data_IF_949424847314
#
_entry.id   IF_949424847314
#
_cell.length_a   1.000
_cell.length_b   1.000
_cell.length_c   1.000
_cell.angle_alpha   90.00
_cell.angle_beta   90.00
_cell.angle_gamma   90.00
#
_symmetry.space_group_name_H-M   'P 1'
#
loop_
_entity.id
_entity.type
_entity.pdbx_description
1 polymer ?
#
# COMPACT_ATOMS: atom_id res chain seq x y z
N UNK A 1 27.26 -9.06 -3.52
CA UNK A 1 26.29 -9.31 -2.56
C UNK A 1 24.99 -9.01 -3.03
N UNK A 2 23.86 -9.72 -2.31
CA UNK A 2 22.51 -9.63 -2.69
C UNK A 2 22.48 -7.88 -2.22
N UNK A 3 21.79 -6.96 -2.35
CA UNK A 3 21.50 -5.43 -1.63
C UNK A 3 20.76 -5.64 -0.22
N UNK A 4 21.43 -4.95 0.55
CA UNK A 4 20.63 -4.65 2.21
C UNK A 4 19.53 -4.12 2.24
N UNK A 5 18.07 -4.77 1.73
CA UNK A 5 17.27 -3.69 1.68
C UNK A 5 16.45 -3.88 3.00
N UNK A 6 16.00 -2.52 3.62
CA UNK A 6 15.09 -2.32 4.78
C UNK A 6 13.56 -1.94 4.63
N UNK A 7 12.69 -2.32 5.05
CA UNK A 7 10.87 -2.59 4.76
C UNK A 7 10.46 -1.86 5.56
N UNK A 8 10.27 -0.99 6.14
CA UNK A 8 9.28 -0.08 7.12
C UNK A 8 7.68 -0.26 6.09
N UNK A 9 7.02 -0.30 7.21
CA UNK A 9 5.61 -1.12 7.01
C UNK A 9 5.35 -2.02 6.78
N UNK A 10 6.19 -3.10 7.05
CA UNK A 10 6.29 -4.65 6.18
C UNK A 10 4.71 -4.93 6.89
N UNK A 11 3.78 -4.63 8.31
CA UNK A 11 2.51 -5.20 8.27
C UNK A 11 0.97 -4.92 6.96
N UNK A 12 1.37 -3.70 6.17
CA UNK A 12 0.20 -3.69 5.50
C UNK A 12 0.36 -4.70 4.27
N UNK A 13 -0.66 -4.40 3.46
CA UNK A 13 -1.24 -5.47 2.24
C UNK A 13 0.34 -6.03 1.70
N UNK A 14 0.80 -5.17 1.17
CA UNK A 14 1.76 -4.91 0.13
C UNK A 14 3.45 -5.13 1.00
N UNK A 15 3.43 -4.61 2.18
CA UNK A 15 4.90 -4.86 3.13
C UNK A 15 4.82 -6.28 3.42
N UNK A 16 3.78 -7.21 3.48
CA UNK A 16 4.01 -8.22 4.33
C UNK A 16 3.83 -9.48 2.73
N UNK A 17 3.54 -9.11 1.98
CA UNK A 17 3.87 -9.54 0.49
C UNK A 17 5.10 -9.67 -0.35
N UNK A 18 6.01 -8.07 0.32
CA UNK A 18 7.19 -8.15 -0.22
C UNK A 18 8.19 -8.86 0.74
N UNK A 19 7.82 -9.02 2.29
CA UNK A 19 8.56 -9.44 2.96
C UNK A 19 8.61 -11.30 3.21
N UNK A 20 7.64 -11.68 2.57
CA UNK A 20 7.11 -13.07 2.25
C UNK A 20 8.03 -13.60 1.01
N UNK A 21 8.00 -12.72 -0.07
CA UNK A 21 8.33 -13.21 -1.56
C UNK A 21 10.25 -12.84 -1.49
N UNK A 22 10.53 -11.95 -0.91
CA UNK A 22 12.04 -11.74 -0.98
C UNK A 22 12.67 -11.63 0.64
N UNK A 23 12.09 -12.67 1.69
CA UNK A 23 12.97 -13.16 2.93
C UNK A 23 14.30 -13.08 2.52
N UNK A 24 14.92 -13.28 1.79
CA UNK A 24 16.15 -13.45 2.00
C UNK A 24 17.37 -12.62 1.50
N UNK A 25 16.54 -11.09 1.05
CA UNK A 25 17.11 -10.01 0.75
C UNK A 25 16.24 -8.98 1.30
N UNK A 26 15.08 -9.14 2.02
CA UNK A 26 14.72 -7.80 2.69
C UNK A 26 14.31 -8.04 4.27
N UNK A 27 14.63 -7.31 5.40
CA UNK A 27 14.67 -6.95 6.11
C UNK A 27 13.47 -6.02 6.87
N UNK A 28 12.20 -6.91 6.74
CA UNK A 28 11.05 -6.01 7.40
C UNK A 28 10.91 -5.58 8.62
N UNK A 29 10.86 -4.85 8.61
CA UNK A 29 10.25 -3.85 10.17
C UNK A 29 8.74 -3.56 10.49
N UNK A 30 8.15 -3.77 11.82
CA UNK A 30 7.21 -3.38 12.57
C UNK A 30 7.17 -2.18 13.13
N UNK A 31 5.86 -1.55 13.50
CA UNK A 31 5.56 -0.58 14.88
C UNK A 31 5.25 -0.74 15.93
N UNK A 32 5.00 -1.41 15.91
CA UNK A 32 4.47 -2.98 16.97
C UNK A 32 5.06 -3.94 17.01
N UNK A 33 4.86 -4.66 18.49
CA UNK A 33 5.27 -6.41 18.97
C UNK A 33 3.96 -6.65 17.92
N UNK A 34 4.14 -7.62 17.43
CA UNK A 34 2.50 -8.65 17.14
C UNK A 34 3.06 -10.01 17.54
N UNK A 35 1.88 -10.34 18.09
CA UNK A 35 1.71 -11.94 18.48
C UNK A 35 1.43 -12.75 16.93
N UNK A 36 1.36 -12.75 16.25
CA UNK A 36 1.08 -13.48 14.82
C UNK A 36 2.10 -14.13 14.49
N UNK A 37 2.01 -15.25 14.60
CA UNK A 37 3.29 -16.44 13.98
C UNK A 37 4.65 -16.09 13.28
N UNK A 38 3.40 -15.48 12.10
CA UNK A 38 4.25 -15.40 10.49
C UNK A 38 5.47 -14.20 10.90
N UNK A 39 5.17 -13.39 12.10
CA UNK A 39 5.53 -11.82 12.35
C UNK A 39 6.19 -11.63 13.59
N UNK A 40 6.04 -12.54 14.37
CA UNK A 40 6.31 -12.13 15.58
C UNK A 40 8.10 -11.94 15.81
N UNK A 41 8.55 -12.77 14.93
CA UNK A 41 10.51 -12.39 15.16
C UNK A 41 10.81 -11.49 14.30
N UNK A 42 9.75 -10.23 13.94
CA UNK A 42 10.21 -9.49 12.80
C UNK A 42 10.80 -8.05 13.96
N UNK A 43 11.57 -7.28 13.83
CA UNK A 43 12.25 -5.99 14.47
C UNK A 43 11.42 -5.39 14.73
N UNK A 44 11.44 -4.62 16.04
CA UNK A 44 10.04 -3.45 16.16
C UNK A 44 10.82 -2.08 15.80
N UNK A 45 10.42 -1.43 15.59
CA UNK A 45 10.40 0.19 14.90
C UNK A 45 10.53 1.00 16.65
N UNK A 46 11.12 1.51 17.25
CA UNK A 46 11.04 1.76 18.44
C UNK A 46 10.72 3.47 18.78
N UNK A 47 9.66 3.81 17.98
CA UNK A 47 9.51 5.14 17.34
C UNK A 47 9.41 6.50 18.45
N UNK A 48 9.61 6.20 20.18
CA UNK A 48 9.26 6.72 21.29
C UNK A 48 10.56 7.18 21.05
N UNK A 49 12.12 6.61 20.79
CA UNK A 49 13.07 6.97 21.13
C UNK A 49 13.64 8.17 20.15
N UNK A 50 14.16 9.17 20.43
CA UNK A 50 14.54 10.41 19.71
C UNK A 50 14.91 9.92 18.40
N UNK A 51 16.52 9.07 18.61
CA UNK A 51 17.21 8.69 17.06
C UNK A 51 16.90 7.63 17.04
N UNK A 52 15.65 6.84 17.08
CA UNK A 52 15.75 5.64 16.39
C UNK A 52 15.91 4.64 14.77
N UNK A 53 15.80 6.26 14.03
CA UNK A 53 15.83 5.99 13.12
C UNK A 53 17.77 6.31 12.32
N UNK A 54 18.30 6.84 13.28
CA UNK A 54 19.67 6.84 12.80
C UNK A 54 20.74 5.21 13.37
N UNK A 55 19.92 5.04 14.95
CA UNK A 55 20.35 3.71 15.23
C UNK A 55 20.51 2.75 14.21
N UNK A 56 19.26 2.21 13.66
CA UNK A 56 18.49 1.03 12.78
C UNK A 56 19.39 1.63 11.67
N UNK A 57 20.06 3.06 10.80
CA UNK A 57 20.61 2.81 9.75
C UNK A 57 22.23 2.80 10.31
N UNK A 58 22.48 3.26 11.02
CA UNK A 58 24.20 3.04 11.77
C UNK A 58 24.30 1.42 12.00
N UNK A 59 22.88 0.46 12.28
CA UNK A 59 23.29 -0.89 12.51
C UNK A 59 23.41 -2.00 11.32
N UNK A 60 22.57 -1.33 10.64
CA UNK A 60 22.32 -2.48 9.33
C UNK A 60 22.61 -1.70 7.98
N UNK A 61 22.99 -0.59 7.69
CA UNK A 61 23.84 0.37 6.41
C UNK A 61 23.20 -0.31 5.41
N UNK A 62 22.13 0.01 5.33
CA UNK A 62 21.18 -0.61 3.75
C UNK A 62 21.41 0.36 2.55
N UNK A 63 21.31 -0.42 1.73
CA UNK A 63 21.65 0.05 0.34
C UNK A 63 20.40 0.42 -0.14
N UNK A 64 19.03 0.22 0.30
CA UNK A 64 17.59 0.36 0.12
C UNK A 64 17.07 0.50 1.26
N UNK A 65 16.32 1.74 0.88
CA UNK A 65 14.89 1.30 2.27
C UNK A 65 13.70 1.14 1.04
N UNK A 66 13.01 0.36 1.70
CA UNK A 66 11.73 -0.03 0.96
C UNK A 66 10.59 0.85 2.56
N UNK A 67 9.68 2.05 1.57
CA UNK A 67 9.01 2.77 2.90
C UNK A 67 7.60 2.60 2.17
N UNK A 68 7.44 1.24 2.78
CA UNK A 68 5.59 1.44 3.01
C UNK A 68 4.90 1.80 4.06
N UNK A 69 5.49 2.10 4.93
CA UNK A 69 4.61 2.74 6.24
C UNK A 69 4.03 3.65 5.95
N UNK A 70 2.50 3.57 6.88
CA UNK A 70 1.11 4.56 6.43
C UNK A 70 -0.20 4.04 7.36
N UNK A 71 -0.66 5.38 7.66
CA UNK A 71 -1.85 4.93 7.96
C UNK A 71 -2.84 5.29 6.72
N UNK A 72 -3.48 4.57 6.26
CA UNK A 72 -4.81 4.42 5.35
C UNK A 72 -6.10 4.32 5.32
N UNK A 73 -6.14 4.22 6.72
CA UNK A 73 -7.86 3.82 7.29
C UNK A 73 -8.28 5.24 7.20
N UNK A 74 -9.34 5.70 6.28
CA UNK A 74 -9.68 7.28 5.41
C UNK A 74 -10.22 8.06 6.46
N UNK A 75 -11.21 6.82 6.88
CA UNK A 75 -12.24 7.66 8.33
C UNK A 75 -11.20 7.97 9.86
N UNK A 76 -10.11 7.55 9.94
CA UNK A 76 -9.59 7.65 10.94
C UNK A 76 -8.58 8.80 10.96
N UNK A 77 -8.36 8.73 9.61
CA UNK A 77 -7.54 9.78 9.65
C UNK A 77 -8.40 11.18 9.25
N UNK A 78 -9.28 11.12 8.94
CA UNK A 78 -10.57 11.94 8.96
C UNK A 78 -10.76 12.53 10.56
N UNK A 79 -10.82 11.36 11.34
CA UNK A 79 -11.34 11.69 12.67
C UNK A 79 -10.14 12.57 13.73
N UNK A 80 -8.91 12.16 13.06
CA UNK A 80 -7.53 12.39 13.83
C UNK A 80 -6.42 12.72 12.75
N UNK A 81 -6.53 13.93 12.51
CA UNK A 81 -5.88 14.92 11.53
C UNK A 81 -4.38 14.71 11.99
N UNK A 82 -4.02 15.02 13.15
CA UNK A 82 -2.60 15.05 13.60
C UNK A 82 -1.88 13.81 13.86
N UNK A 83 -2.87 13.20 14.82
CA UNK A 83 -2.05 11.66 14.25
C UNK A 83 -1.85 11.16 12.88
N UNK A 84 -2.51 11.51 12.00
CA UNK A 84 -2.72 11.05 10.53
C UNK A 84 -1.39 12.23 9.99
N UNK A 85 -1.13 12.99 10.21
CA UNK A 85 -0.02 13.70 9.96
C UNK A 85 1.33 13.63 10.52
N UNK A 86 1.40 13.14 12.28
CA UNK A 86 2.43 12.52 13.10
C UNK A 86 3.05 11.20 12.22
N UNK A 87 1.88 10.40 11.54
CA UNK A 87 2.63 8.75 11.51
C UNK A 87 2.99 9.03 9.70
N UNK A 88 2.30 9.57 8.75
CA UNK A 88 2.42 10.01 7.45
C UNK A 88 3.80 10.82 6.89
N UNK A 89 3.54 11.38 8.16
CA UNK A 89 4.51 12.78 7.48
C UNK A 89 5.47 13.07 8.49
N UNK A 90 5.28 13.42 9.70
CA UNK A 90 6.61 13.39 10.68
C UNK A 90 7.58 12.24 10.99
N UNK A 91 7.22 10.87 10.52
CA UNK A 91 8.31 9.81 10.51
C UNK A 91 8.75 9.58 9.54
N UNK A 92 8.16 9.97 8.22
CA UNK A 92 8.70 9.70 7.25
C UNK A 92 9.91 10.99 7.29
N UNK A 93 9.92 12.45 7.86
CA UNK A 93 10.67 13.29 7.63
C UNK A 93 12.12 12.99 8.73
N UNK A 94 11.45 12.46 9.66
CA UNK A 94 12.86 11.83 10.37
C UNK A 94 13.80 10.48 10.16
N UNK A 95 13.22 9.88 9.55
CA UNK A 95 13.24 8.93 7.91
C UNK A 95 14.50 9.40 7.56
N UNK A 96 14.27 10.32 6.68
CA UNK A 96 14.52 10.64 5.40
C UNK A 96 15.95 12.04 6.23
N UNK A 97 15.62 12.62 6.74
CA UNK A 97 16.96 12.84 7.90
C UNK A 97 17.98 12.48 8.61
N UNK A 98 17.47 11.21 8.64
CA UNK A 98 18.60 10.16 9.05
C UNK A 98 19.42 9.26 7.96
N UNK A 99 18.77 8.89 7.32
CA UNK A 99 18.76 7.66 5.73
C UNK A 99 20.12 8.90 5.09
N UNK A 100 21.24 7.60 5.52
CA UNK A 100 22.62 7.89 4.68
C UNK A 100 22.23 8.49 3.26
N UNK A 101 23.14 9.11 2.74
CA UNK A 101 23.15 9.94 1.20
C UNK A 101 22.69 8.54 0.20
N UNK A 102 24.03 7.62 0.56
CA UNK A 102 24.33 6.55 -0.26
C UNK A 102 22.92 5.96 -0.21
N UNK A 103 22.49 5.57 0.44
CA UNK A 103 21.11 4.43 0.83
C UNK A 103 19.58 5.07 -0.20
N UNK A 104 19.52 4.57 -0.87
CA UNK A 104 18.46 4.70 -1.90
C UNK A 104 17.38 4.40 -1.13
N UNK A 105 16.35 5.72 -1.28
CA UNK A 105 15.11 5.88 -0.79
C UNK A 105 13.28 5.49 -1.94
N UNK A 106 12.71 4.37 -1.73
CA UNK A 106 11.80 4.03 -2.69
C UNK A 106 10.82 3.78 -1.67
N UNK A 107 9.77 5.00 -1.80
CA UNK A 107 8.20 5.55 -1.16
C UNK A 107 7.40 4.80 -2.03
N UNK A 108 6.72 4.06 -1.15
CA UNK A 108 4.92 3.45 -1.88
C UNK A 108 4.14 4.75 -1.41
N UNK A 109 3.40 5.04 -2.61
CA UNK A 109 2.25 5.85 -2.28
C UNK A 109 0.92 5.33 -2.76
N UNK A 110 0.19 6.30 -2.33
CA UNK A 110 -1.20 6.08 -3.54
C UNK A 110 -1.66 6.52 -4.58
N UNK A 111 -2.85 5.74 -4.66
CA UNK A 111 -4.10 6.63 -5.95
C UNK A 111 -4.66 7.67 -5.14
N UNK A 112 -4.86 7.54 -4.24
CA UNK A 112 -5.77 8.65 -2.84
C UNK A 112 -5.11 10.18 -3.15
N UNK A 113 -3.89 10.35 -3.50
CA UNK A 113 -3.06 11.42 -4.25
C UNK A 113 -4.20 12.08 -5.29
N UNK A 114 -5.07 10.97 -5.70
CA UNK A 114 -6.03 11.82 -7.07
C UNK A 114 -7.82 11.53 -6.11
N UNK A 115 -8.56 12.56 -6.44
CA UNK A 115 -10.47 12.31 -5.75
C UNK A 115 -11.25 11.88 -6.41
N UNK A 116 -10.77 12.80 -7.62
CA UNK A 116 -11.97 13.16 -8.91
C UNK A 116 -12.40 11.89 -9.32
N UNK A 117 -13.02 11.86 -10.42
CA UNK A 117 -13.15 10.91 -11.40
C UNK A 117 -12.17 11.45 -12.37
N UNK A 118 -10.82 10.10 -13.13
CA UNK A 118 -10.77 10.60 -14.30
C UNK A 118 -9.27 9.10 -14.11
N UNK A 119 -8.34 9.33 -15.36
CA UNK A 119 -7.21 8.74 -15.65
C UNK A 119 -6.46 9.52 -15.52
N UNK A 120 -5.70 8.98 -14.16
CA UNK A 120 -4.51 10.08 -13.77
C UNK A 120 -3.05 9.20 -14.01
N UNK A 121 -2.21 10.03 -15.06
CA UNK A 121 -0.95 9.68 -15.41
C UNK A 121 0.53 10.41 -14.16
N UNK A 122 1.50 9.88 -14.46
CA UNK A 122 2.71 10.45 -13.29
C UNK A 122 2.41 12.53 -13.56
N UNK A 123 2.27 12.81 -14.78
CA UNK A 123 2.12 14.41 -14.89
C UNK A 123 0.27 14.78 -14.37
N UNK A 124 0.06 13.98 -14.12
CA UNK A 124 -1.22 14.33 -13.84
C UNK A 124 -1.00 15.24 -11.99
N UNK A 125 -1.95 16.44 -11.97
CA UNK A 125 -1.68 17.20 -10.62
C UNK A 125 -2.15 16.32 -9.54
N UNK A 126 -2.35 16.67 -8.28
CA UNK A 126 -2.57 15.95 -7.73
C UNK A 126 -3.71 16.59 -7.23
N UNK A 127 -5.08 16.02 -6.65
CA UNK A 127 -6.44 16.50 -6.31
C UNK A 127 -6.72 15.82 -4.89
N UNK A 128 -5.99 15.72 -4.06
CA UNK A 128 -6.77 14.72 -2.74
C UNK A 128 -8.05 15.11 -2.22
N UNK A 129 -8.77 14.15 -2.10
CA UNK A 129 -10.21 14.80 -1.27
C UNK A 129 -10.49 14.87 0.39
N UNK A 130 -9.43 13.94 0.77
CA UNK A 130 -9.42 13.56 2.25
C UNK A 130 -7.79 13.64 2.77
N UNK A 131 -7.88 13.63 4.34
CA UNK A 131 -6.81 13.68 5.35
C UNK A 131 -5.95 13.09 4.81
N UNK A 132 -6.20 11.77 4.84
CA UNK A 132 -5.13 10.85 4.17
C UNK A 132 -4.47 10.92 2.87
N UNK A 133 -5.45 11.43 1.60
CA UNK A 133 -4.63 11.29 0.85
C UNK A 133 -3.64 12.88 0.72
N UNK A 134 -4.02 14.21 1.45
CA UNK A 134 -3.42 15.50 1.52
C UNK A 134 -1.94 14.78 2.50
N UNK A 135 -1.87 14.12 3.24
CA UNK A 135 -0.50 13.60 3.93
C UNK A 135 0.51 12.89 2.87
N UNK A 136 -0.40 11.76 1.87
CA UNK A 136 0.30 11.01 1.14
C UNK A 136 1.10 12.33 0.06
N UNK A 137 0.33 13.45 -0.78
CA UNK A 137 0.81 14.55 -1.34
C UNK A 137 2.05 15.19 -0.57
N UNK A 138 2.21 15.43 0.78
CA UNK A 138 2.79 16.04 1.44
C UNK A 138 4.06 15.44 1.72
N UNK A 139 4.17 13.66 2.08
CA UNK A 139 5.18 12.63 1.88
C UNK A 139 5.88 12.56 0.16
N UNK A 140 5.34 12.74 -0.52
CA UNK A 140 5.95 12.74 -1.86
C UNK A 140 6.66 13.75 -1.93
N UNK A 141 6.35 14.98 -1.65
CA UNK A 141 6.85 16.36 -1.67
C UNK A 141 8.33 16.33 -0.93
N UNK A 142 8.36 15.69 0.35
CA UNK A 142 9.46 15.09 0.85
C UNK A 142 10.51 14.25 0.12
N UNK A 143 10.08 13.32 -0.11
CA UNK A 143 10.77 12.17 -0.63
C UNK A 143 11.03 12.60 -2.09
N UNK A 144 10.91 13.79 -2.84
CA UNK A 144 11.09 14.13 -4.16
C UNK A 144 12.32 15.35 -4.09
N UNK A 145 11.78 15.64 -2.72
CA UNK A 145 13.35 16.60 -2.49
C UNK A 145 14.63 15.59 -2.18
N UNK A 146 14.73 14.78 -2.62
CA UNK A 146 16.02 14.00 -1.71
C UNK A 146 15.95 13.42 -3.20
N UNK A 147 17.51 13.51 -3.59
CA UNK A 147 17.98 13.19 -4.89
C UNK A 147 18.13 11.75 -5.32
N UNK A 148 17.90 11.07 -6.29
CA UNK A 148 17.31 10.03 -6.48
C UNK A 148 16.82 8.65 -6.05
N UNK A 149 15.66 9.48 -5.09
CA UNK A 149 14.46 8.70 -4.40
C UNK A 149 13.68 8.53 -5.42
N UNK A 150 13.00 7.33 -5.24
CA UNK A 150 11.84 7.12 -6.20
C UNK A 150 10.73 6.92 -5.40
N UNK A 151 9.65 7.50 -6.04
CA UNK A 151 7.77 7.43 -5.60
C UNK A 151 6.95 6.60 -6.46
N UNK A 152 6.34 5.57 -6.14
CA UNK A 152 5.68 4.65 -6.60
C UNK A 152 4.34 4.62 -6.15
N UNK A 153 3.61 5.32 -7.00
CA UNK A 153 1.71 5.34 -6.91
C UNK A 153 0.98 4.00 -7.23
N UNK A 154 0.18 3.44 -6.47
CA UNK A 154 -0.29 2.16 -6.39
C UNK A 154 -2.00 2.67 -6.26
N UNK A 155 -2.89 1.55 -7.09
CA UNK A 155 -3.80 1.54 -6.40
C UNK A 155 -3.93 0.44 -5.66
N UNK A 156 -5.48 -0.16 -5.87
CA UNK A 156 -5.67 -1.24 -4.31
C UNK A 156 -5.47 -2.75 -4.26
N UNK A 157 -4.07 -2.93 -3.57
CA UNK A 157 -3.25 -4.39 -3.22
C UNK A 157 -4.69 -5.16 -2.80
N UNK A 158 -4.72 -6.70 -3.13
CA UNK A 158 -5.54 -7.85 -2.72
C UNK A 158 -4.85 -8.58 -2.33
N UNK A 159 -5.13 -8.85 -0.95
CA UNK A 159 -4.17 -10.38 -0.33
C UNK A 159 -4.17 -10.15 1.12
N UNK A 160 -4.02 -11.29 1.50
CA UNK A 160 -3.46 -11.68 3.15
C UNK A 160 -3.32 -10.59 3.69
N UNK A 161 -3.22 -10.17 5.35
CA UNK A 161 -2.32 -9.61 6.21
C UNK A 161 -1.84 -10.33 6.83
N UNK A 162 -1.07 -10.05 7.71
CA UNK A 162 -0.38 -10.90 9.11
C UNK A 162 -1.12 -11.01 9.77
N UNK A 163 -2.55 -10.56 10.05
CA UNK A 163 -3.49 -10.57 11.51
C UNK A 163 -4.68 -10.90 10.93
N UNK A 164 -5.27 -11.12 9.90
CA UNK A 164 -6.10 -11.74 9.17
C UNK A 164 -7.10 -11.16 9.19
N UNK A 165 -7.17 -9.61 9.13
CA UNK A 165 -8.14 -8.23 10.00
C UNK A 165 -7.99 -7.42 8.91
N UNK A 166 -6.99 -6.98 7.96
CA UNK A 166 -6.56 -5.99 7.38
C UNK A 166 -6.46 -6.04 6.39
N UNK A 167 -7.26 -5.14 5.10
CA UNK A 167 -7.52 -5.13 4.01
C UNK A 167 -8.72 -5.73 3.63
N UNK A 168 -9.17 -5.45 2.39
CA UNK A 168 -10.76 -5.85 1.30
C UNK A 168 -10.81 -7.10 1.53
N UNK A 169 -9.68 -8.30 1.05
CA UNK A 169 -9.65 -9.50 1.47
C UNK A 169 -10.03 -10.59 2.92
N UNK A 170 -9.27 -9.94 3.74
CA UNK A 170 -9.57 -10.42 5.35
C UNK A 170 -10.49 -9.61 5.72
N UNK A 171 -10.81 -8.54 5.72
CA UNK A 171 -11.91 -7.69 6.09
C UNK A 171 -13.71 -8.88 5.76
N UNK A 172 -13.52 -9.01 4.37
CA UNK A 172 -14.27 -9.49 4.07
C UNK A 172 -14.67 -11.02 4.33
N UNK A 173 -13.63 -11.62 4.33
CA UNK A 173 -13.96 -12.95 5.08
C UNK A 173 -14.27 -13.31 6.39
N UNK A 174 -13.73 -12.11 7.07
CA UNK A 174 -13.59 -12.38 8.34
C UNK A 174 -15.44 -11.82 9.27
N UNK A 175 -16.26 -10.72 8.44
CA UNK A 175 -17.38 -10.56 8.22
C UNK A 175 -18.14 -11.79 7.80
N UNK A 176 -18.41 -12.47 6.69
CA UNK A 176 -18.71 -13.68 6.16
C UNK A 176 -19.13 -14.93 7.69
N UNK A 177 -17.48 -15.14 7.28
CA UNK A 177 -17.41 -16.31 8.30
C UNK A 177 -18.23 -16.23 9.94
N UNK A 178 -18.64 -14.47 10.21
CA UNK A 178 -19.64 -14.53 11.24
C UNK A 178 -20.90 -13.89 11.15
N UNK A 179 -21.37 -14.01 10.20
CA UNK A 179 -22.84 -13.40 9.59
C UNK A 179 -22.81 -12.02 9.64
N UNK A 180 -21.87 -11.34 10.05
CA UNK A 180 -22.03 -9.45 9.73
C UNK A 180 -22.46 -9.01 9.14
N UNK A 181 -22.78 -7.86 8.88
CA UNK A 181 -23.67 -6.97 7.79
C UNK A 181 -22.32 -6.61 7.22
N UNK A 182 -22.33 -6.71 5.79
CA UNK A 182 -21.67 -6.37 4.61
C UNK A 182 -22.32 -5.14 3.73
N UNK A 183 -21.03 -3.79 3.88
CA UNK A 183 -22.26 -2.81 3.15
C UNK A 183 -20.85 -2.46 1.78
N UNK A 184 -21.10 -2.16 1.18
CA UNK A 184 -20.62 -1.88 -0.33
C UNK A 184 -20.23 -0.81 -0.83
N UNK A 185 -19.65 0.31 -1.20
CA UNK A 185 -20.01 1.13 -1.69
C UNK A 185 -19.86 1.21 -3.14
N UNK A 186 -21.13 1.37 -3.63
CA UNK A 186 -20.90 1.27 -5.16
C UNK A 186 -20.36 1.89 -6.59
N UNK A 187 -20.11 3.11 -6.19
CA UNK A 187 -19.73 4.14 -6.85
C UNK A 187 -18.32 4.86 -6.78
N UNK A 188 -17.24 3.87 -6.23
CA UNK A 188 -16.14 3.71 -6.18
C UNK A 188 -15.52 2.29 -6.86
N UNK A 189 -14.45 3.61 -8.20
CA UNK A 189 -13.57 2.28 -8.73
C UNK A 189 -12.23 2.66 -8.44
N UNK A 190 -11.13 1.72 -8.69
CA UNK A 190 -9.70 1.77 -8.95
C UNK A 190 -9.21 0.88 -9.62
N UNK A 191 -7.83 1.14 -9.80
CA UNK A 191 -6.95 0.08 -10.24
C UNK A 191 -6.52 -0.90 -9.01
N UNK A 192 -7.01 -2.41 -9.23
CA UNK A 192 -7.07 -3.20 -8.48
C UNK A 192 -5.87 -4.24 -9.02
N UNK A 193 -5.45 -4.34 -8.06
CA UNK A 193 -3.99 -5.74 -8.61
C UNK A 193 -3.90 -6.51 -7.25
N UNK A 194 -3.70 -8.10 -7.50
CA UNK A 194 -2.96 -8.87 -6.96
C UNK A 194 -1.83 -8.32 -5.96
N UNK A 195 -1.68 -8.30 -4.55
CA UNK A 195 -0.28 -7.73 -3.77
C UNK A 195 0.71 -8.71 -3.81
N UNK A 196 1.00 -9.96 -4.70
CA UNK A 196 2.04 -10.52 -4.83
C UNK A 196 2.40 -10.16 -5.90
N UNK A 197 1.79 -10.09 -6.92
CA UNK A 197 2.21 -9.21 -8.48
C UNK A 197 2.54 -7.68 -8.07
N UNK A 198 1.85 -7.16 -7.35
CA UNK A 198 2.42 -5.56 -7.14
C UNK A 198 3.95 -5.90 -6.15
N UNK A 199 3.74 -6.59 -5.26
CA UNK A 199 5.53 -6.70 -4.52
C UNK A 199 6.47 -7.04 -5.72
N UNK A 200 6.38 -7.93 -6.77
CA UNK A 200 7.35 -8.32 -8.14
C UNK A 200 7.49 -6.69 -8.61
N UNK A 201 6.77 -6.30 -9.00
CA UNK A 201 6.73 -5.06 -9.89
C UNK A 201 7.56 -3.89 -9.13
N UNK A 202 7.12 -3.69 -7.76
CA UNK A 202 8.05 -2.92 -6.60
C UNK A 202 9.07 -2.88 -6.68
N UNK A 203 9.53 -4.71 -6.69
CA UNK A 203 11.11 -4.86 -6.21
C UNK A 203 11.61 -4.32 -7.37
N UNK A 204 11.40 -4.45 -8.55
CA UNK A 204 11.62 -4.79 -9.76
C UNK A 204 11.93 -3.03 -10.29
N UNK A 205 11.25 -2.13 -9.77
CA UNK A 205 11.39 -0.75 -9.63
C UNK A 205 12.63 -0.47 -8.99
N UNK A 206 12.50 -1.46 -7.76
CA UNK A 206 13.24 -0.60 -6.50
C UNK A 206 14.89 -0.95 -7.08
N UNK A 207 14.64 -2.31 -7.44
CA UNK A 207 16.12 -2.73 -8.23
C UNK A 207 16.68 -1.81 -9.27
N UNK A 208 15.94 -1.19 -10.08
CA UNK A 208 16.39 -0.21 -11.24
C UNK A 208 16.62 0.87 -11.21
N UNK A 209 17.04 2.01 -12.00
CA UNK A 209 17.84 3.02 -12.37
C UNK A 209 16.68 3.89 -12.31
N UNK A 210 15.59 3.62 -12.05
CA UNK A 210 14.30 4.61 -12.30
C UNK A 210 14.05 5.89 -10.83
N UNK A 211 13.74 6.75 -11.43
CA UNK A 211 14.04 8.20 -10.07
C UNK A 211 12.63 8.97 -10.25
N UNK A 212 12.18 10.05 -9.27
CA UNK A 212 10.88 10.54 -9.54
C UNK A 212 9.51 10.00 -9.48
N UNK A 213 8.48 10.06 -9.90
CA UNK A 213 7.17 9.55 -9.49
C UNK A 213 7.24 8.52 -11.07
N UNK A 214 6.29 7.29 -10.51
CA UNK A 214 6.39 6.26 -11.26
C UNK A 214 4.74 5.60 -10.51
N UNK A 215 3.78 5.60 -11.80
CA UNK A 215 2.49 4.62 -11.20
C UNK A 215 2.65 2.91 -11.74
N UNK A 216 2.06 2.80 -11.16
CA UNK A 216 1.99 0.92 -10.97
C UNK A 216 0.33 0.75 -11.19
N UNK A 217 -0.25 0.67 -12.87
CA UNK A 217 -1.60 0.84 -13.39
C UNK A 217 -2.23 -1.15 -13.04
N UNK A 218 -2.98 -0.61 -13.14
CA UNK A 218 -4.27 -2.00 -13.55
C UNK A 218 -4.14 -1.86 -14.90
N UNK A 219 -4.63 -3.30 -15.69
CA UNK A 219 -5.71 -3.11 -16.80
C UNK A 219 -6.62 -2.66 -17.02
N UNK A 220 -7.42 -1.96 -16.11
CA UNK A 220 -8.86 -1.36 -15.80
C UNK A 220 -8.95 -0.91 -14.63
N UNK A 221 -9.71 -0.03 -14.28
CA UNK A 221 -10.17 -0.08 -13.15
C UNK A 221 -11.54 -1.29 -12.51
N UNK A 222 -11.43 -1.11 -11.43
CA UNK A 222 -12.71 -2.28 -10.58
C UNK A 222 -13.31 -1.74 -10.10
N UNK A 223 -14.61 -1.99 -10.13
CA UNK A 223 -16.02 -0.99 -8.77
C UNK A 223 -15.51 -2.12 -7.52
N UNK A 224 -15.88 -1.11 -6.31
CA UNK A 224 -16.16 -2.52 -5.17
C UNK A 224 -16.91 -3.46 -5.31
N UNK A 225 -18.24 -2.72 -6.03
CA UNK A 225 -19.02 -4.05 -6.19
C UNK A 225 -18.59 -5.39 -7.09
N UNK A 226 -17.60 -5.26 -7.98
CA UNK A 226 -17.09 -6.40 -8.68
C UNK A 226 -16.23 -6.91 -8.07
N UNK A 227 -15.30 -6.21 -7.22
CA UNK A 227 -14.02 -6.78 -6.37
C UNK A 227 -15.18 -7.77 -5.48
N UNK A 228 -16.20 -7.43 -5.00
CA UNK A 228 -16.84 -7.97 -3.62
C UNK A 228 -17.36 -9.56 -4.00
N UNK A 229 -18.41 -8.95 -5.27
CA UNK A 229 -18.91 -10.37 -5.62
C UNK A 229 -17.51 -11.81 -6.35
N UNK A 230 -16.43 -10.53 -7.48
CA UNK A 230 -15.27 -11.94 -7.17
C UNK A 230 -14.78 -12.70 -5.92
N UNK A 231 -14.70 -11.32 -5.17
CA UNK A 231 -14.07 -12.14 -3.64
C UNK A 231 -14.85 -13.03 -3.10
N UNK A 232 -16.49 -12.80 -3.22
CA UNK A 232 -17.34 -13.85 -2.27
C UNK A 232 -16.88 -15.25 -3.55
N UNK A 233 -17.19 -15.01 -4.58
CA UNK A 233 -17.25 -16.29 -5.20
C UNK A 233 -15.89 -17.38 -4.89
N UNK A 234 -14.94 -16.88 -4.77
CA UNK A 234 -13.68 -17.31 -4.28
C UNK A 234 -13.90 -18.07 -3.17
N UNK A 235 -14.70 -17.07 -2.82
CA UNK A 235 -14.58 -17.82 -0.67
C UNK A 235 -15.82 -19.14 -0.94
N UNK A 236 -16.59 -19.36 -2.23
CA UNK A 236 -17.75 -20.09 -1.86
C UNK A 236 -18.95 -20.31 -1.73
N UNK A 237 -19.41 -18.60 -0.99
CA UNK A 237 -20.17 -18.32 -0.45
C UNK A 237 -21.18 -17.37 -1.14
N UNK A 238 -22.61 -17.72 -1.19
CA UNK A 238 -23.16 -16.59 -1.67
C UNK A 238 -23.82 -15.82 -0.55
N UNK A 239 -22.90 -14.54 -0.73
CA UNK A 239 -23.08 -13.36 0.22
C UNK A 239 -24.01 -12.38 0.00
N UNK A 240 -24.90 -11.74 1.23
CA UNK A 240 -25.96 -10.85 0.66
C UNK A 240 -24.98 -9.23 1.65
N UNK A 241 -24.99 -8.51 0.43
CA UNK A 241 -24.48 -7.25 1.19
C UNK A 241 -25.92 -5.89 0.81
N UNK A 242 -25.63 -4.97 1.54
CA UNK A 242 -26.10 -3.67 1.23
C UNK A 242 -25.29 -2.52 0.23
N UNK A 243 -26.06 -2.05 -0.67
CA UNK A 243 -25.09 -0.97 -1.20
C UNK A 243 -25.36 0.79 -0.72
N UNK A 244 -24.05 0.86 -0.67
CA UNK A 244 -23.84 2.09 -0.41
C UNK A 244 -23.13 3.31 -1.22
N UNK A 245 -23.59 4.84 -1.45
CA UNK A 245 -23.07 5.66 -2.50
C UNK A 245 -22.19 6.10 -1.85
N UNK A 246 -20.57 6.38 -2.01
CA UNK A 246 -20.12 6.92 -1.50
C UNK A 246 -20.26 8.60 -0.79
N UNK A 247 -21.04 9.09 -1.43
CA UNK A 247 -21.54 10.09 -0.78
C UNK A 247 -22.19 10.26 0.70
N UNK A 248 -23.07 9.17 0.54
CA UNK A 248 -23.69 8.89 1.65
C UNK A 248 -22.91 8.50 2.85
N UNK A 249 -21.26 8.41 3.00
CA UNK A 249 -20.01 8.20 3.51
C UNK A 249 -20.40 9.28 4.50
N UNK A 250 -19.68 9.01 5.85
CA UNK A 250 -19.23 9.99 6.42
C UNK A 250 -17.68 10.53 6.49
N UNK A 251 -16.92 9.44 5.84
CA UNK A 251 -15.89 10.07 5.28
C UNK A 251 -15.68 9.64 3.69
N UNK A 252 -14.75 10.85 3.59
CA UNK A 252 -14.77 11.20 1.62
C UNK A 252 -13.99 9.63 0.97
N UNK A 253 -15.15 9.14 0.32
CA UNK A 253 -14.55 7.84 -0.50
C UNK A 253 -14.18 8.24 -2.09
N UNK A 254 -13.07 8.13 -2.46
CA UNK A 254 -12.82 8.39 -4.33
C UNK A 254 -13.91 8.11 -4.88
N UNK A 255 -13.95 8.77 -6.65
CA UNK A 255 -14.40 8.20 -7.52
C UNK A 255 -13.67 7.20 -8.15
N UNK A 256 -14.42 7.39 -9.76
CA UNK A 256 -13.44 6.76 -10.37
C UNK A 256 -12.03 7.35 -10.51
N UNK A 257 -10.83 6.50 -9.88
CA UNK A 257 -9.66 7.01 -10.35
C UNK A 257 -8.83 5.92 -10.53
N UNK A 258 -8.13 5.87 -11.90
CA UNK A 258 -7.72 4.94 -12.83
C UNK A 258 -6.46 5.50 -12.66
N UNK A 259 -5.22 4.91 -12.45
CA UNK A 259 -3.74 5.23 -13.09
C UNK A 259 -3.42 4.52 -14.35
N UNK A 260 -2.83 5.01 -14.98
CA UNK A 260 -2.16 5.01 -16.17
C UNK A 260 -0.50 4.98 -15.79
N UNK A 261 -0.29 4.97 -17.18
CA UNK A 261 1.63 4.98 -17.02
C UNK A 261 1.97 5.94 -18.25
N UNK A 262 2.88 6.84 -18.46
CA UNK A 262 3.44 7.17 -19.31
C UNK A 262 4.70 7.00 -19.61
N UNK A 263 5.17 6.17 -19.09
CA UNK A 263 6.56 5.60 -19.39
C UNK A 263 6.09 4.16 -19.88
N UNK A 264 7.11 3.41 -20.54
CA UNK A 264 7.31 2.75 -21.81
C UNK A 264 8.02 1.23 -21.53
N UNK A 265 7.56 -0.18 -21.67
CA UNK A 265 8.63 -0.99 -21.66
C UNK A 265 8.51 -1.58 -20.53
N UNK A 266 8.55 -3.10 -20.18
CA UNK A 266 8.51 -4.12 -19.46
C UNK A 266 7.75 -3.82 -17.57
N UNK A 267 8.47 -2.59 -17.40
CA UNK A 267 8.66 -1.95 -16.02
C UNK A 267 7.35 -1.44 -15.67
N UNK A 268 6.33 -0.72 -16.53
CA UNK A 268 5.48 0.13 -16.72
C UNK A 268 4.25 -0.66 -17.71
N UNK A 269 4.05 -1.58 -17.55
CA UNK A 269 2.81 -2.78 -18.62
C UNK A 269 1.99 -2.70 -17.24
N UNK A 270 0.70 -2.19 -17.42
CA UNK A 270 0.30 -2.50 -16.40
C UNK A 270 -0.46 -4.24 -15.81
N UNK A 271 -0.50 -4.02 -14.61
CA UNK A 271 -0.78 -5.28 -14.01
C UNK A 271 -2.33 -6.11 -14.13
N UNK A 272 -2.31 -7.05 -14.56
CA UNK A 272 -3.43 -7.80 -14.81
C UNK A 272 -4.38 -7.27 -13.60
N UNK A 273 -5.93 -7.13 -14.10
CA UNK A 273 -6.60 -6.64 -12.70
C UNK A 273 -6.96 -8.16 -11.76
N UNK A 274 -7.14 -8.05 -10.76
CA UNK A 274 -7.89 -8.86 -9.91
C UNK A 274 -9.27 -9.90 -10.81
N UNK A 275 -9.75 -9.00 -11.53
CA UNK A 275 -10.64 -10.03 -12.02
C UNK A 275 -10.25 -10.62 -12.88
N UNK A 276 -9.25 -10.41 -14.01
CA UNK A 276 -9.09 -11.02 -15.32
C UNK A 276 -8.06 -11.92 -14.90
N UNK A 277 -7.37 -12.06 -13.82
CA UNK A 277 -5.90 -12.63 -13.59
C UNK A 277 -6.12 -14.57 -13.19
N UNK A 278 -5.61 -14.93 -13.02
CA UNK A 278 -5.48 -16.53 -12.62
C UNK A 278 -5.78 -16.28 -11.03
N UNK A 279 -7.12 -16.81 -10.28
CA UNK A 279 -6.75 -16.60 -8.85
C UNK A 279 -5.18 -17.06 -8.19
N UNK A 280 -4.45 -16.13 -7.95
CA UNK A 280 -3.25 -16.62 -6.94
C UNK A 280 -3.61 -17.18 -5.75
N UNK A 281 -4.43 -16.75 -4.95
CA UNK A 281 -4.87 -17.13 -3.35
C UNK A 281 -5.01 -18.75 -3.24
N UNK A 282 -5.06 -19.73 -4.06
CA UNK A 282 -5.40 -20.92 -3.55
C UNK A 282 -4.52 -21.28 -2.20
N UNK A 283 -3.27 -20.87 -2.58
CA UNK A 283 -2.34 -21.09 -1.53
C UNK A 283 -2.88 -19.95 0.18
N UNK A 284 -3.87 -19.76 0.12
CA UNK A 284 -4.01 -19.13 1.22
C UNK A 284 -5.44 -19.44 1.52
N UNK A 285 -6.32 -19.96 0.95
CA UNK A 285 -7.87 -20.69 1.68
C UNK A 285 -7.63 -21.69 2.77
N UNK A 286 -6.20 -22.42 2.95
CA UNK A 286 -6.41 -23.81 3.66
C UNK A 286 -5.73 -23.23 4.78
N UNK A 287 -5.79 -21.79 5.59
CA UNK A 287 -5.05 -21.50 6.77
C UNK A 287 -6.14 -20.97 7.50
#
# INVERSE_FOLDING_TARGET
MPPNILLFGATSILGFSLARQFSESVVPFVTRANRAPSIRQWPVLNLEEPLWAESIFKEHQPDLLLYCHAVCDVSRCEAAPDWAQEVNISYLDRVIGALPTTTRLVYVSSDHVFGGDGIYDEDSTPCPISVYGRTRVVAEELVHNRVGSLIIRVGLPIGPSPNGRTGHWDWLRYRMRRNLPITIVHDEYRSVVWADELATRVMQLAESDETGIRHVAATRAVSRIELANHLLSIFGEPATYERESRHERAAPHIGHVELASRHRGALFEPLVSVLDGTNRLAGFLDD
#
